data_IF_976173421388
#
_entry.id   IF_976173421388
#
_cell.length_a   1.000
_cell.length_b   1.000
_cell.length_c   1.000
_cell.angle_alpha   90.00
_cell.angle_beta   90.00
_cell.angle_gamma   90.00
#
_symmetry.space_group_name_H-M   'P 1'
#
loop_
_entity.id
_entity.type
_entity.pdbx_description
1 polymer ?
#
# COMPACT_ATOMS: atom_id res chain seq x y z
N UNK A 1 -33.40 -0.06 3.94
CA UNK A 1 -33.71 -0.33 2.79
C UNK A 1 -32.37 -1.53 2.39
N UNK A 2 -33.19 -2.55 1.85
CA UNK A 2 -32.34 -3.60 1.51
C UNK A 2 -31.28 -3.85 0.25
N UNK A 3 -29.95 -4.15 0.61
CA UNK A 3 -28.98 -4.55 -0.57
C UNK A 3 -29.04 -6.09 -0.58
N UNK A 4 -29.96 -6.59 -1.39
CA UNK A 4 -30.29 -7.70 -2.35
C UNK A 4 -29.05 -7.78 -3.04
N UNK A 5 -27.39 -7.84 -2.65
CA UNK A 5 -26.39 -8.03 -3.51
C UNK A 5 -26.49 -10.10 -3.69
N UNK A 6 -26.60 -10.62 -4.44
CA UNK A 6 -26.36 -11.91 -4.63
C UNK A 6 -25.42 -12.81 -4.02
N UNK A 7 -26.37 -14.28 -3.47
CA UNK A 7 -25.91 -15.02 -2.36
C UNK A 7 -24.93 -15.83 -2.92
N UNK A 8 -23.47 -16.34 -2.69
CA UNK A 8 -22.88 -17.29 -2.88
C UNK A 8 -23.78 -18.79 -2.21
N UNK A 9 -23.50 -19.73 -3.14
CA UNK A 9 -24.24 -21.16 -3.00
C UNK A 9 -23.89 -21.56 -1.88
N UNK A 10 -22.69 -21.56 -0.67
CA UNK A 10 -22.53 -21.45 0.45
C UNK A 10 -23.36 -21.16 1.85
N UNK A 11 -24.58 -19.69 1.45
CA UNK A 11 -25.00 -19.17 2.26
C UNK A 11 -24.48 -17.59 2.76
N UNK A 12 -25.19 -17.10 3.59
CA UNK A 12 -24.32 -16.11 3.90
C UNK A 12 -22.96 -15.96 4.72
N UNK A 13 -21.93 -14.76 3.95
CA UNK A 13 -20.20 -14.81 4.29
C UNK A 13 -20.50 -14.84 5.68
N UNK A 14 -19.90 -15.24 6.15
CA UNK A 14 -19.24 -15.00 7.82
C UNK A 14 -18.56 -13.68 7.85
N UNK A 15 -18.93 -12.73 8.46
CA UNK A 15 -18.51 -11.07 8.82
C UNK A 15 -16.99 -11.21 8.83
N UNK A 16 -15.96 -12.30 8.63
CA UNK A 16 -15.13 -12.62 9.67
C UNK A 16 -14.35 -12.87 7.67
N UNK A 17 -15.16 -13.51 7.06
CA UNK A 17 -15.06 -14.12 5.65
C UNK A 17 -14.96 -13.15 4.77
N UNK A 18 -15.72 -11.72 4.93
CA UNK A 18 -16.60 -10.37 4.32
C UNK A 18 -14.61 -9.99 3.41
N UNK A 19 -13.92 -10.29 4.27
CA UNK A 19 -12.22 -9.25 3.84
C UNK A 19 -11.89 -10.17 2.94
N UNK A 20 -11.79 -11.23 3.38
CA UNK A 20 -11.19 -12.43 2.13
C UNK A 20 -11.75 -12.57 1.46
N UNK A 21 -13.29 -12.45 0.96
CA UNK A 21 -14.27 -12.34 0.10
C UNK A 21 -14.11 -11.30 -1.11
N UNK A 22 -13.88 -10.21 -0.43
CA UNK A 22 -13.80 -8.67 -0.95
C UNK A 22 -13.12 -9.13 -2.10
N UNK A 23 -11.23 -9.34 -0.95
CA UNK A 23 -10.01 -9.38 -1.35
C UNK A 23 -10.08 -10.49 -3.05
N UNK A 24 -11.27 -11.56 -3.01
CA UNK A 24 -10.96 -12.45 -3.80
C UNK A 24 -11.99 -12.02 -5.00
N UNK A 25 -13.05 -10.75 -5.16
CA UNK A 25 -13.79 -10.16 -5.80
C UNK A 25 -13.48 -9.19 -6.25
N UNK A 26 -12.07 -8.38 -6.13
CA UNK A 26 -11.00 -7.52 -6.99
C UNK A 26 -10.51 -8.20 -8.13
N UNK A 27 -10.25 -7.73 -9.44
CA UNK A 27 -9.80 -8.58 -10.18
C UNK A 27 -8.58 -8.27 -9.67
N UNK A 28 -7.37 -9.20 -10.67
CA UNK A 28 -5.91 -8.61 -10.64
C UNK A 28 -5.00 -9.09 -12.17
N UNK A 29 -4.00 -8.13 -12.02
CA UNK A 29 -3.57 -8.41 -13.22
C UNK A 29 -2.47 -9.84 -13.03
N UNK A 30 -2.74 -10.78 -14.01
CA UNK A 30 -1.63 -11.63 -13.86
C UNK A 30 -0.45 -11.56 -14.31
N UNK A 31 0.52 -10.52 -14.28
CA UNK A 31 1.50 -10.20 -14.80
C UNK A 31 1.85 -9.43 -13.53
N UNK A 32 1.64 -8.23 -12.71
CA UNK A 32 2.17 -7.59 -12.47
C UNK A 32 1.50 -7.68 -10.61
N UNK A 33 0.52 -8.48 -10.68
CA UNK A 33 -0.62 -8.93 -9.43
C UNK A 33 -1.34 -7.39 -8.85
N UNK A 34 -1.10 -6.80 -10.04
CA UNK A 34 -1.67 -5.00 -9.22
C UNK A 34 -3.33 -5.19 -9.63
N UNK A 35 -4.06 -4.62 -8.80
CA UNK A 35 -5.88 -4.91 -9.19
C UNK A 35 -6.26 -3.85 -10.54
N UNK A 36 -7.10 -4.06 -11.21
CA UNK A 36 -7.40 -4.05 -12.56
C UNK A 36 -8.59 -2.84 -12.11
N UNK A 37 -8.14 -1.70 -12.07
CA UNK A 37 -9.21 -0.76 -11.86
C UNK A 37 -9.97 -0.24 -12.95
N UNK A 38 -9.17 0.07 -14.02
CA UNK A 38 -9.77 0.41 -15.41
C UNK A 38 -9.71 -0.58 -16.41
N UNK A 39 -9.00 0.37 -17.47
CA UNK A 39 -8.89 -0.42 -18.86
C UNK A 39 -8.45 -2.00 -18.47
N UNK A 40 -8.71 -2.89 -19.06
CA UNK A 40 -7.91 -4.31 -18.73
C UNK A 40 -8.27 -5.02 -19.98
N UNK A 41 -6.91 -6.02 -20.48
CA UNK A 41 -6.86 -6.73 -21.74
C UNK A 41 -6.70 -8.08 -21.03
N UNK A 42 -7.40 -8.62 -22.06
CA UNK A 42 -7.89 -10.49 -21.84
C UNK A 42 -7.04 -10.74 -22.88
N UNK A 43 -6.25 -11.88 -22.68
CA UNK A 43 -5.54 -12.88 -23.09
C UNK A 43 -5.94 -14.38 -22.94
N UNK A 44 -6.87 -15.16 -23.77
CA UNK A 44 -6.17 -16.47 -23.52
C UNK A 44 -7.35 -17.02 -22.48
N UNK A 45 -8.27 -15.78 -21.61
CA UNK A 45 -8.90 -15.40 -20.54
C UNK A 45 -7.94 -15.48 -19.45
N UNK A 46 -6.69 -14.96 -19.33
CA UNK A 46 -5.97 -13.93 -18.52
C UNK A 46 -6.18 -12.73 -18.67
N UNK A 47 -6.33 -12.18 -17.23
CA UNK A 47 -6.85 -10.56 -17.43
C UNK A 47 -5.44 -9.61 -16.89
N UNK A 48 -4.86 -8.35 -17.80
CA UNK A 48 -3.91 -7.94 -17.61
C UNK A 48 -4.16 -6.43 -17.72
N UNK A 49 -2.92 -5.68 -16.97
CA UNK A 49 -3.42 -4.28 -17.48
C UNK A 49 -2.65 -3.88 -19.04
N UNK A 50 -3.33 -3.18 -19.79
CA UNK A 50 -2.71 -3.06 -21.24
C UNK A 50 -0.85 -2.98 -21.16
N UNK A 51 -0.32 -2.61 -20.52
CA UNK A 51 1.18 -1.73 -20.50
C UNK A 51 1.70 -3.24 -19.78
N UNK A 52 0.88 -4.05 -19.72
CA UNK A 52 1.50 -5.28 -18.88
C UNK A 52 1.62 -6.56 -20.41
N UNK A 53 0.73 -6.25 -20.90
CA UNK A 53 0.47 -7.28 -22.56
C UNK A 53 1.67 -7.54 -23.21
N UNK A 54 2.60 -6.94 -23.75
CA UNK A 54 3.76 -6.77 -24.14
C UNK A 54 4.66 -7.84 -23.59
N UNK A 55 5.20 -7.31 -21.94
CA UNK A 55 5.73 -7.87 -21.50
C UNK A 55 5.79 -9.62 -20.73
N UNK A 56 4.35 -9.64 -21.22
CA UNK A 56 3.45 -10.95 -20.53
C UNK A 56 3.69 -11.68 -21.64
N UNK A 57 3.26 -11.26 -23.08
CA UNK A 57 3.07 -11.90 -24.49
C UNK A 57 4.97 -12.23 -24.55
N UNK A 58 6.12 -11.51 -23.98
CA UNK A 58 7.29 -11.76 -24.28
C UNK A 58 7.95 -12.42 -23.10
N UNK A 59 6.64 -13.19 -22.11
CA UNK A 59 6.98 -13.95 -20.54
C UNK A 59 8.40 -13.34 -20.31
N UNK A 60 8.64 -11.86 -20.39
CA UNK A 60 9.42 -11.38 -19.73
C UNK A 60 8.83 -11.05 -18.20
N UNK A 61 9.43 -11.76 -17.03
CA UNK A 61 9.19 -11.51 -15.54
C UNK A 61 8.77 -9.96 -15.31
N UNK A 62 7.90 -9.78 -14.12
CA UNK A 62 7.69 -8.41 -14.13
C UNK A 62 8.53 -7.73 -12.85
N UNK A 63 8.86 -6.73 -13.10
CA UNK A 63 9.99 -5.98 -12.24
C UNK A 63 9.20 -4.83 -11.64
N UNK A 64 9.23 -4.93 -10.39
CA UNK A 64 8.07 -3.73 -9.74
C UNK A 64 9.73 -2.12 -9.93
N UNK A 65 8.05 -1.45 -10.41
CA UNK A 65 9.43 -0.01 -10.49
C UNK A 65 9.50 0.40 -9.10
N UNK A 66 10.96 1.26 -9.26
CA UNK A 66 11.49 1.94 -7.91
C UNK A 66 10.73 3.53 -8.45
N UNK A 67 10.75 3.62 -6.81
CA UNK A 67 10.34 5.48 -7.04
C UNK A 67 11.07 5.80 -6.14
N UNK A 68 11.43 7.40 -6.08
CA UNK A 68 11.77 7.72 -5.01
C UNK A 68 11.18 9.72 -4.92
N UNK A 69 11.18 10.00 -4.21
CA UNK A 69 10.60 11.19 -3.65
C UNK A 69 10.33 11.60 -1.96
N UNK A 70 10.44 13.01 -1.80
CA UNK A 70 10.23 13.46 -0.53
C UNK A 70 8.46 13.90 0.19
N UNK A 71 8.68 12.61 1.27
CA UNK A 71 7.04 12.38 1.75
C UNK A 71 7.39 13.22 3.26
N UNK A 72 5.59 14.19 3.62
CA UNK A 72 5.90 13.91 5.25
C UNK A 72 5.38 12.68 5.60
N UNK A 73 6.30 11.97 7.16
CA UNK A 73 6.32 11.37 7.61
C UNK A 73 5.74 11.64 8.94
N UNK A 74 4.82 11.13 9.47
CA UNK A 74 4.02 10.53 10.86
C UNK A 74 5.86 10.29 11.88
N UNK A 75 6.00 11.25 13.21
CA UNK A 75 7.22 10.94 13.98
C UNK A 75 6.03 10.05 14.63
N UNK A 76 6.63 8.55 15.35
CA UNK A 76 5.97 7.97 16.09
C UNK A 76 6.88 8.21 17.33
N UNK A 77 6.59 9.39 18.27
CA UNK A 77 7.15 10.12 19.57
C UNK A 77 6.81 8.77 20.75
N UNK A 78 7.81 8.64 21.60
CA UNK A 78 7.34 8.89 23.01
C UNK A 78 7.38 9.69 24.01
N UNK A 79 6.07 10.76 23.96
CA UNK A 79 6.15 11.73 24.45
C UNK A 79 4.93 11.89 24.67
N UNK A 80 4.64 12.42 25.85
CA UNK A 80 3.30 13.08 26.23
C UNK A 80 3.03 14.17 26.44
N UNK A 81 3.63 15.21 25.66
CA UNK A 81 2.98 16.83 25.14
C UNK A 81 2.89 16.92 23.62
N UNK A 82 1.53 16.49 22.96
CA UNK A 82 0.76 16.52 21.80
C UNK A 82 1.79 18.00 21.26
N UNK A 83 2.81 17.74 20.48
CA UNK A 83 3.23 18.75 18.61
C UNK A 83 2.89 17.05 17.54
N UNK A 84 2.33 18.11 16.47
CA UNK A 84 2.19 17.34 15.50
C UNK A 84 3.33 17.22 15.19
N UNK A 85 3.74 15.97 15.01
CA UNK A 85 5.11 14.89 14.71
C UNK A 85 5.47 14.98 13.02
N UNK A 86 4.97 16.05 12.50
CA UNK A 86 5.33 15.41 10.80
C UNK A 86 6.39 15.92 10.49
N UNK A 87 7.35 14.72 9.53
CA UNK A 87 8.54 15.29 9.60
C UNK A 87 8.85 15.29 8.00
N UNK A 88 9.44 16.35 6.84
CA UNK A 88 9.96 15.38 5.99
C UNK A 88 10.76 14.80 5.76
N UNK A 89 10.58 13.80 5.04
CA UNK A 89 11.52 12.67 4.59
C UNK A 89 11.63 12.64 3.48
N UNK A 90 13.02 11.63 2.66
CA UNK A 90 13.35 11.28 1.33
C UNK A 90 13.01 9.64 1.10
N UNK A 91 12.00 9.57 0.51
CA UNK A 91 11.92 7.89 0.49
C UNK A 91 12.40 7.15 -0.78
N UNK A 92 12.56 6.21 -0.69
CA UNK A 92 13.20 5.65 -1.14
C UNK A 92 12.48 4.03 -1.33
N UNK A 93 11.71 3.57 -2.58
CA UNK A 93 11.16 2.25 -2.81
C UNK A 93 11.65 1.77 -3.73
N UNK A 94 12.09 0.51 -3.03
CA UNK A 94 13.14 -0.86 -4.66
C UNK A 94 12.85 -2.05 -4.24
N UNK A 95 12.98 -2.85 -4.78
CA UNK A 95 13.11 -4.27 -4.06
C UNK A 95 14.40 -5.24 -3.78
N UNK A 96 15.25 -4.16 -4.04
CA UNK A 96 16.64 -4.18 -2.50
C UNK A 96 16.01 -4.35 -1.62
N UNK A 97 15.72 -2.55 -1.18
CA UNK A 97 16.04 -1.75 0.30
C UNK A 97 14.38 -1.77 0.81
N UNK A 98 13.17 -2.34 -0.17
CA UNK A 98 11.92 -2.42 0.08
C UNK A 98 11.62 -0.92 0.40
N UNK A 99 11.11 -0.34 1.37
CA UNK A 99 10.64 1.25 1.27
C UNK A 99 11.74 1.67 2.49
N UNK A 100 12.46 2.51 2.21
CA UNK A 100 13.54 3.31 2.94
C UNK A 100 13.18 4.48 2.85
N UNK A 101 13.54 5.22 4.26
CA UNK A 101 13.54 6.75 4.24
C UNK A 101 14.71 7.35 4.71
N UNK A 102 15.25 8.54 4.59
CA UNK A 102 16.36 9.32 4.89
C UNK A 102 16.10 10.61 5.37
N UNK A 103 17.09 11.33 6.28
CA UNK A 103 16.48 13.01 6.52
C UNK A 103 15.92 13.96 5.33
N UNK A 104 17.13 13.92 4.13
CA UNK A 104 16.79 14.32 3.00
C UNK A 104 17.37 13.78 2.07
N UNK A 105 17.34 14.42 0.74
CA UNK A 105 17.69 13.69 -0.45
C UNK A 105 18.90 13.63 -0.41
N UNK A 106 19.80 14.53 -0.51
CA UNK A 106 21.00 15.24 0.35
C UNK A 106 22.03 13.83 0.92
N UNK A 107 21.39 13.19 1.95
CA UNK A 107 22.03 12.32 3.21
C UNK A 107 21.65 10.98 2.36
N UNK A 108 20.86 10.57 1.52
CA UNK A 108 20.65 9.81 0.35
C UNK A 108 21.80 9.76 -0.65
N UNK A 109 22.12 10.87 -1.41
CA UNK A 109 22.82 10.75 -2.52
C UNK A 109 24.49 10.59 -1.97
N UNK A 110 24.61 11.29 -0.87
CA UNK A 110 26.16 10.94 0.23
C UNK A 110 25.87 9.62 0.81
N UNK A 111 25.27 8.67 0.33
CA UNK A 111 25.75 7.42 1.02
C UNK A 111 25.36 7.61 2.44
N UNK A 112 24.68 8.01 3.14
CA UNK A 112 24.44 8.12 4.24
C UNK A 112 23.11 6.84 4.55
N UNK A 113 23.10 6.24 5.73
CA UNK A 113 22.69 4.72 6.30
C UNK A 113 20.86 5.96 6.19
N UNK A 114 19.86 4.73 5.70
CA UNK A 114 18.67 5.09 5.93
C UNK A 114 18.43 5.60 7.60
N UNK A 115 16.78 6.48 7.65
CA UNK A 115 17.07 6.39 9.38
C UNK A 115 15.90 4.98 10.00
N UNK A 116 15.20 5.03 8.93
CA UNK A 116 14.61 3.40 8.68
C UNK A 116 14.27 2.94 7.52
N UNK A 117 14.04 1.05 7.34
CA UNK A 117 13.85 0.62 6.28
C UNK A 117 12.49 -0.28 6.54
N UNK A 118 11.47 -0.33 6.33
CA UNK A 118 10.42 -1.51 5.69
C UNK A 118 10.67 -2.05 4.86
N UNK A 119 11.32 -3.66 5.68
CA UNK A 119 11.36 -4.29 4.13
C UNK A 119 9.40 -4.91 4.11
N UNK A 120 9.61 -4.87 2.78
CA UNK A 120 8.18 -5.53 1.95
C UNK A 120 7.65 -6.31 1.69
N UNK A 121 7.74 -7.72 2.73
CA UNK A 121 7.66 -9.39 3.28
C UNK A 121 5.92 -9.07 2.89
N UNK A 122 5.61 -10.25 2.48
CA UNK A 122 3.91 -10.63 2.30
C UNK A 122 3.29 -10.28 3.40
N UNK A 123 3.55 -10.31 4.96
CA UNK A 123 2.53 -9.98 5.92
C UNK A 123 2.38 -7.98 5.61
N UNK A 124 3.22 -7.20 4.84
CA UNK A 124 3.20 -5.58 5.09
C UNK A 124 1.63 -5.41 4.62
N UNK A 125 1.33 -4.40 5.06
CA UNK A 125 0.27 -4.00 4.54
C UNK A 125 0.05 -2.29 4.14
N UNK A 126 -0.47 -2.04 3.12
CA UNK A 126 -0.84 -0.49 2.96
C UNK A 126 -2.21 -0.33 3.07
N UNK A 127 -2.59 0.90 3.52
CA UNK A 127 -3.91 1.52 3.85
C UNK A 127 -4.02 2.78 2.95
N UNK A 128 -4.88 3.21 2.22
CA UNK A 128 -4.80 3.86 1.06
C UNK A 128 -5.52 5.18 1.41
N UNK A 129 -6.44 4.98 2.13
CA UNK A 129 -7.19 5.80 2.90
C UNK A 129 -7.63 5.41 4.43
N UNK A 130 -6.76 6.28 5.22
CA UNK A 130 -6.60 6.10 6.59
C UNK A 130 -7.61 6.49 7.40
N UNK A 131 -8.24 6.12 8.00
CA UNK A 131 -9.25 6.73 9.09
C UNK A 131 -8.91 7.30 10.26
N UNK A 132 -9.50 8.11 11.01
CA UNK A 132 -8.64 8.43 12.42
C UNK A 132 -8.70 6.86 13.35
N UNK A 133 -9.82 6.22 13.14
CA UNK A 133 -10.11 4.93 13.42
C UNK A 133 -9.03 3.76 13.61
N UNK A 134 -8.25 3.77 12.60
CA UNK A 134 -7.00 3.06 12.00
C UNK A 134 -5.48 3.85 12.65
N UNK A 135 -6.01 5.24 12.27
CA UNK A 135 -4.42 6.18 12.98
C UNK A 135 -4.96 7.00 13.36
N UNK A 136 -5.03 7.82 15.07
CA UNK A 136 -5.53 8.69 15.56
C UNK A 136 -5.05 10.30 14.68
N UNK A 137 -3.77 10.01 14.32
CA UNK A 137 -3.77 11.40 13.65
C UNK A 137 -3.76 11.42 11.76
N UNK A 138 -4.43 10.29 11.97
CA UNK A 138 -4.80 9.95 10.25
C UNK A 138 -5.76 11.69 10.02
N UNK A 139 -5.61 12.19 9.21
CA UNK A 139 -6.23 13.46 9.19
C UNK A 139 -7.49 13.44 7.84
N UNK A 140 -5.97 13.41 6.69
CA UNK A 140 -6.39 13.70 5.57
C UNK A 140 -6.50 12.79 4.73
N UNK A 141 -7.58 11.24 4.26
CA UNK A 141 -7.77 10.16 3.61
C UNK A 141 -7.02 10.97 2.07
N UNK A 142 -7.24 11.96 1.33
CA UNK A 142 -6.64 11.76 0.21
C UNK A 142 -5.75 12.25 -0.06
N UNK A 143 -4.54 12.06 0.75
CA UNK A 143 -2.89 12.16 0.65
C UNK A 143 -2.41 11.27 1.59
N UNK A 144 -3.03 10.95 2.67
CA UNK A 144 -2.22 10.28 3.68
C UNK A 144 -2.31 8.36 2.97
N UNK A 145 -1.47 7.76 3.51
CA UNK A 145 -1.05 6.22 3.09
C UNK A 145 -0.65 5.94 4.51
N UNK A 146 -0.97 4.48 5.07
CA UNK A 146 -0.31 4.07 6.37
C UNK A 146 0.43 2.50 5.31
N UNK A 147 1.68 2.05 5.77
CA UNK A 147 2.28 1.03 5.80
C UNK A 147 1.97 0.34 7.10
N UNK A 148 1.64 -0.81 7.16
CA UNK A 148 1.24 -1.52 8.40
C UNK A 148 2.62 -2.89 8.02
N UNK A 149 3.55 -2.57 9.27
CA UNK A 149 4.61 -3.93 8.87
C UNK A 149 5.26 -4.44 10.25
N UNK A 150 5.67 -5.51 10.92
CA UNK A 150 5.98 -6.47 11.50
C UNK A 150 7.72 -6.00 11.93
N UNK A 151 8.19 -5.41 13.05
CA UNK A 151 9.00 -5.34 14.05
C UNK A 151 9.12 -5.74 15.07
N UNK A 152 10.62 -6.89 15.45
CA UNK A 152 10.24 -7.29 16.90
C UNK A 152 9.08 -8.32 17.00
N UNK A 153 8.07 -8.77 15.99
CA UNK A 153 6.92 -9.19 16.61
C UNK A 153 5.48 -8.22 16.62
N UNK A 154 6.30 -6.99 16.64
CA UNK A 154 4.78 -5.94 16.84
C UNK A 154 4.23 -5.81 15.37
N UNK A 155 3.18 -5.05 15.57
CA UNK A 155 2.57 -4.29 14.53
C UNK A 155 3.01 -2.71 14.77
N UNK A 156 3.56 -2.67 13.54
CA UNK A 156 3.92 -0.85 13.62
C UNK A 156 3.36 -0.48 12.14
N UNK A 157 2.93 0.96 12.25
CA UNK A 157 2.37 1.77 11.49
C UNK A 157 2.86 3.12 10.87
N UNK A 158 3.15 2.64 10.15
CA UNK A 158 3.98 3.81 9.75
C UNK A 158 2.93 5.28 8.21
N UNK A 159 2.74 6.19 9.47
CA UNK A 159 1.46 7.30 8.19
C UNK A 159 2.49 8.19 7.73
N UNK A 160 2.53 8.36 6.13
CA UNK A 160 2.88 9.25 5.35
C UNK A 160 1.66 10.01 4.75
N UNK A 161 2.83 11.36 4.21
CA UNK A 161 1.15 12.25 3.68
C UNK A 161 1.93 12.29 1.97
N UNK A 162 1.53 12.34 1.02
CA UNK A 162 1.76 13.25 -0.20
C UNK A 162 1.75 14.46 0.27
N UNK A 163 2.14 15.45 -0.72
CA UNK A 163 1.61 16.86 -1.47
C UNK A 163 0.27 16.82 -1.75
N UNK A 164 0.04 15.71 -2.77
CA UNK A 164 -1.85 16.03 -3.19
C UNK A 164 -1.93 15.06 -3.44
N UNK A 165 -3.16 14.74 -4.00
CA UNK A 165 -4.15 13.30 -4.55
C UNK A 165 -3.28 12.82 -5.70
N UNK A 166 -2.12 13.46 -6.59
CA UNK A 166 -1.48 12.81 -7.69
C UNK A 166 -0.51 12.22 -7.46
N UNK A 167 0.08 12.79 -6.51
CA UNK A 167 1.55 12.22 -6.00
C UNK A 167 0.65 11.12 -5.19
N UNK A 168 -0.39 11.22 -4.21
CA UNK A 168 -0.75 9.77 -3.89
C UNK A 168 -1.19 8.94 -4.73
N UNK A 169 -1.88 8.86 -5.44
CA UNK A 169 -2.40 8.12 -6.88
C UNK A 169 -1.17 7.54 -7.13
N UNK A 170 0.01 8.06 -7.31
CA UNK A 170 1.15 7.89 -7.62
C UNK A 170 2.34 6.54 -6.99
N UNK A 171 2.12 7.62 -5.58
CA UNK A 171 2.68 6.53 -4.64
C UNK A 171 2.13 4.85 -4.14
N UNK A 172 0.69 5.02 -4.33
CA UNK A 172 -0.33 3.66 -4.26
C UNK A 172 -0.22 3.23 -4.95
N UNK A 173 -0.24 3.35 -6.26
CA UNK A 173 0.38 2.31 -7.70
C UNK A 173 1.60 1.84 -7.59
N UNK A 174 2.34 2.23 -7.16
CA UNK A 174 3.86 1.82 -7.12
C UNK A 174 3.97 0.89 -6.47
N UNK A 175 3.45 1.35 -5.01
CA UNK A 175 3.33 0.33 -3.81
C UNK A 175 2.49 -0.59 -4.00
N UNK A 176 1.59 -0.76 -4.52
CA UNK A 176 0.51 -1.88 -4.72
C UNK A 176 1.45 -2.94 -5.35
N UNK A 177 2.54 -2.75 -6.14
CA UNK A 177 3.68 -3.53 -7.19
C UNK A 177 4.49 -4.30 -5.93
N UNK A 178 4.50 -3.81 -4.76
CA UNK A 178 4.98 -4.41 -3.75
C UNK A 178 4.79 -4.93 -2.86
N UNK A 179 2.96 -4.25 -2.20
CA UNK A 179 2.42 -4.81 -0.59
C UNK A 179 1.05 -4.80 -0.93
N UNK A 180 0.17 -5.98 -0.35
CA UNK A 180 -0.81 -5.91 -0.67
C UNK A 180 -1.73 -4.49 -0.36
N UNK A 181 -3.03 -3.81 -0.64
CA UNK A 181 -3.94 -2.96 -0.49
C UNK A 181 -4.48 -3.63 0.77
N UNK A 182 -5.27 -2.90 1.59
CA UNK A 182 -6.27 -3.35 2.77
C UNK A 182 -6.80 -1.84 3.28
N UNK A 183 -7.93 -1.78 2.27
CA UNK A 183 -8.81 -0.02 2.20
C UNK A 183 -9.74 -0.37 3.07
N UNK A 184 -10.38 -1.29 4.07
CA UNK A 184 -11.66 -1.77 4.90
C UNK A 184 -10.65 -2.09 5.82
N UNK A 185 -11.18 -0.83 6.95
CA UNK A 185 -10.67 -1.52 7.78
C UNK A 185 -11.17 -2.52 9.22
N UNK A 186 -11.69 -3.11 8.67
CA UNK A 186 -12.84 -4.42 8.96
C UNK A 186 -11.34 -5.81 8.84
N UNK A 187 -10.47 -5.45 7.17
CA UNK A 187 -9.30 -6.48 7.01
C UNK A 187 -8.44 -6.36 7.78
N UNK A 188 -8.11 -5.34 9.06
CA UNK A 188 -7.38 -5.14 9.84
C UNK A 188 -7.32 -6.45 11.17
N UNK A 189 -8.44 -6.93 11.06
CA UNK A 189 -8.72 -7.41 12.45
C UNK A 189 -8.89 -9.10 12.48
N UNK A 190 -8.92 -9.59 11.32
CA UNK A 190 -9.07 -11.07 10.94
C UNK A 190 -7.40 -11.12 9.84
N UNK A 191 -6.17 -11.45 10.87
CA UNK A 191 -5.16 -12.87 10.80
C UNK A 191 -4.71 -12.72 11.89
#
# INVERSE_FOLDING_TARGET
GNFLGTMPPDGPIHNECIPAFKRLQIERCVHCDCVLREARTVIGGKKLHPECVADFKAKKPFEPPRKEGTLMKFAVGRSFFSGKNWKERYFVLSKQTGLAYFENKQAYTSGKPPKNAVMLTPQVRMITKPTRLIHKDATNPSTEIIIVFFEGGEERRLLIACKNWQEHDEWVRTLETYVKNVDDPRDIRDT
#
